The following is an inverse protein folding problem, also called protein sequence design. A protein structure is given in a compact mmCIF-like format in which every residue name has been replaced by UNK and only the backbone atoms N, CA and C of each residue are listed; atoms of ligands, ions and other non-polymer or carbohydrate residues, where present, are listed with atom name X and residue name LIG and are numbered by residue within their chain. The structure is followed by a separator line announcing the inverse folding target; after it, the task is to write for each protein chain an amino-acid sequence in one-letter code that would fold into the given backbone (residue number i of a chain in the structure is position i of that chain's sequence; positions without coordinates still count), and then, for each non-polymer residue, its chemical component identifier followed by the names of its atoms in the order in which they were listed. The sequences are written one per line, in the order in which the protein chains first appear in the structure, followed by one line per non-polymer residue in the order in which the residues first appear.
data_IF_146713539608
#
_entry.id   IF_146713539608
#
_cell.length_a   1.000
_cell.length_b   1.000
_cell.length_c   1.000
_cell.angle_alpha   90.00
_cell.angle_beta   90.00
_cell.angle_gamma   90.00
#
_symmetry.space_group_name_H-M   'P 1'
#
loop_
_entity.id
_entity.type
_entity.pdbx_description
1 polymer ?
#
# COMPACT_ATOMS: atom_id res chain seq x y z
N UNK A 1 15.67 -8.84 2.94
CA UNK A 1 14.54 -10.11 2.95
C UNK A 1 14.84 -9.88 4.23
N UNK A 2 13.57 -10.00 5.20
CA UNK A 2 13.65 -10.82 6.20
C UNK A 2 13.62 -12.23 5.92
N UNK A 3 13.22 -13.52 7.09
CA UNK A 3 12.99 -14.66 7.09
C UNK A 3 11.59 -14.48 7.00
N UNK A 4 10.92 -13.62 7.79
CA UNK A 4 9.03 -13.14 7.84
C UNK A 4 8.86 -12.61 6.32
N UNK A 5 9.54 -12.20 5.62
CA UNK A 5 9.28 -11.62 4.18
C UNK A 5 9.17 -12.63 3.53
N UNK A 6 9.75 -13.95 3.35
CA UNK A 6 9.78 -14.48 2.86
C UNK A 6 8.51 -15.73 2.79
N UNK A 7 8.72 -15.48 3.89
CA UNK A 7 7.36 -16.57 4.49
C UNK A 7 5.79 -15.86 4.53
N UNK A 8 6.19 -14.53 4.92
CA UNK A 8 4.98 -13.84 4.39
C UNK A 8 4.17 -13.96 2.93
N UNK A 9 5.40 -14.08 1.86
CA UNK A 9 5.09 -13.94 0.67
C UNK A 9 4.99 -15.03 -0.15
N UNK A 10 4.99 -16.43 0.64
CA UNK A 10 4.91 -17.56 0.30
C UNK A 10 3.31 -18.11 1.01
N UNK A 11 2.86 -17.19 2.16
CA UNK A 11 1.60 -17.53 2.35
C UNK A 11 0.35 -16.52 1.64
N UNK A 12 1.46 -15.12 1.26
CA UNK A 12 0.24 -14.90 0.69
C UNK A 12 0.12 -14.96 -0.78
N UNK A 13 0.76 -16.03 -1.34
CA UNK A 13 0.92 -16.57 -2.65
C UNK A 13 -0.06 -17.65 -2.60
N UNK A 14 -0.20 -18.36 -1.48
CA UNK A 14 -0.89 -19.76 -1.06
C UNK A 14 -2.74 -19.04 -1.03
N UNK A 15 -2.64 -17.89 -0.10
CA UNK A 15 -3.50 -17.42 0.36
C UNK A 15 -4.73 -17.15 -1.64
N UNK A 16 -3.59 -16.65 -2.32
CA UNK A 16 -4.19 -15.91 -3.50
C UNK A 16 -4.59 -17.46 -4.28
N UNK A 17 -3.71 -17.99 -4.26
CA UNK A 17 -3.93 -19.49 -5.05
C UNK A 17 -5.20 -20.12 -5.01
N UNK A 18 -5.46 -20.04 -3.62
CA UNK A 18 -6.93 -20.87 -2.86
C UNK A 18 -8.21 -19.81 -3.15
N UNK A 19 -7.97 -18.75 -3.23
CA UNK A 19 -8.93 -17.36 -3.63
C UNK A 19 -8.88 -17.78 -5.21
N UNK A 20 -8.49 -17.99 -5.85
CA UNK A 20 -8.87 -18.29 -7.47
C UNK A 20 -9.40 -19.32 -7.36
N UNK A 21 -8.75 -20.65 -6.38
CA UNK A 21 -9.78 -21.82 -7.11
C UNK A 21 -11.15 -21.63 -6.54
N UNK A 22 -11.41 -21.15 -5.26
CA UNK A 22 -13.06 -20.65 -4.59
C UNK A 22 -13.78 -19.78 -5.14
N UNK A 23 -13.17 -18.68 -6.34
CA UNK A 23 -13.73 -17.95 -6.89
C UNK A 23 -14.17 -18.30 -8.37
N UNK A 24 -12.75 -18.98 -9.21
CA UNK A 24 -12.95 -19.03 -10.22
C UNK A 24 -12.84 -20.95 -10.62
N UNK A 25 -12.71 -21.24 -9.78
CA UNK A 25 -11.99 -23.00 -10.00
C UNK A 25 -10.88 -23.36 -10.16
N UNK A 26 -10.49 -24.84 -10.30
CA UNK A 26 -9.32 -24.68 -10.52
C UNK A 26 -8.55 -25.11 -12.10
N UNK A 27 -9.52 -25.05 -12.75
CA UNK A 27 -9.04 -24.58 -14.56
C UNK A 27 -8.74 -23.53 -14.52
N UNK A 28 -9.45 -22.53 -13.65
CA UNK A 28 -8.44 -20.56 -14.39
C UNK A 28 -7.29 -20.81 -13.43
N UNK A 29 -6.96 -21.21 -12.12
CA UNK A 29 -5.96 -21.19 -11.30
C UNK A 29 -4.49 -21.90 -12.38
N UNK A 30 -5.07 -22.69 -13.47
CA UNK A 30 -4.17 -23.96 -14.22
C UNK A 30 -4.12 -23.07 -15.33
N UNK A 31 -4.92 -22.44 -16.17
CA UNK A 31 -4.69 -21.80 -17.30
C UNK A 31 -4.19 -20.48 -17.06
N UNK A 32 -5.17 -19.54 -16.25
CA UNK A 32 -4.89 -18.03 -16.31
C UNK A 32 -3.45 -17.51 -14.99
N UNK A 33 -3.60 -18.61 -14.12
CA UNK A 33 -2.78 -18.64 -12.79
C UNK A 33 -3.34 -17.49 -11.64
N UNK A 34 -3.02 -17.45 -10.34
CA UNK A 34 -3.31 -17.06 -9.21
C UNK A 34 -3.35 -15.15 -9.68
N UNK A 35 -2.79 -14.59 -10.88
CA UNK A 35 -2.88 -13.36 -12.05
C UNK A 35 -4.21 -12.69 -11.10
N UNK A 36 -5.50 -13.36 -11.48
CA UNK A 36 -6.83 -12.88 -11.66
C UNK A 36 -7.23 -12.34 -10.06
N UNK A 37 -6.91 -12.94 -9.17
CA UNK A 37 -7.10 -12.38 -7.60
C UNK A 37 -6.35 -11.00 -7.33
N UNK A 38 -5.18 -11.13 -7.47
CA UNK A 38 -3.87 -10.16 -7.15
C UNK A 38 -3.09 -10.28 -7.94
N UNK A 39 -2.92 -9.26 -8.64
CA UNK A 39 -1.25 -9.13 -9.51
C UNK A 39 -0.04 -9.00 -8.79
N UNK A 40 1.24 -9.85 -9.32
CA UNK A 40 2.38 -9.81 -8.38
C UNK A 40 3.02 -8.24 -8.13
N UNK A 41 2.61 -7.37 -8.39
CA UNK A 41 3.02 -6.04 -8.86
C UNK A 41 2.17 -5.63 -6.91
N UNK A 42 1.12 -6.02 -6.98
CA UNK A 42 0.18 -5.72 -6.03
C UNK A 42 0.56 -6.57 -4.77
N UNK A 43 1.17 -7.76 -4.91
CA UNK A 43 2.04 -8.47 -3.80
C UNK A 43 2.69 -8.14 -3.54
N UNK A 44 3.76 -7.57 -4.46
CA UNK A 44 5.08 -6.81 -3.59
C UNK A 44 4.85 -6.03 -3.05
N UNK A 45 3.93 -5.01 -3.76
CA UNK A 45 3.32 -3.59 -3.12
C UNK A 45 2.96 -3.93 -1.79
N UNK A 46 2.10 -5.06 -1.20
CA UNK A 46 1.55 -5.29 0.02
C UNK A 46 2.41 -5.66 1.19
N UNK A 47 3.45 -6.63 0.64
CA UNK A 47 4.72 -7.19 1.31
C UNK A 47 5.34 -5.43 1.85
N UNK A 48 5.94 -4.73 0.68
CA UNK A 48 6.51 -3.70 1.05
C UNK A 48 5.96 -2.70 2.42
N UNK A 49 4.52 -2.43 2.06
CA UNK A 49 3.70 -1.72 3.12
C UNK A 49 3.49 -2.54 4.31
N UNK A 50 3.35 -3.95 4.15
CA UNK A 50 3.29 -4.57 5.22
C UNK A 50 4.62 -4.89 6.12
N UNK A 51 6.09 -4.64 5.86
CA UNK A 51 7.28 -4.76 6.02
C UNK A 51 7.07 -2.80 6.74
N UNK A 52 7.03 -1.98 6.07
CA UNK A 52 6.69 -0.82 6.72
C UNK A 52 5.66 -0.70 8.05
N UNK A 53 4.75 -1.57 7.97
CA UNK A 53 3.59 -1.45 9.14
C UNK A 53 2.59 -0.21 9.36
N UNK A 54 2.47 0.34 7.68
CA UNK A 54 1.41 1.02 7.29
C UNK A 54 -0.15 0.55 7.19
N UNK A 55 -0.39 -0.77 6.81
CA UNK A 55 -1.51 -1.33 6.50
C UNK A 55 -2.16 -1.90 7.83
N UNK A 56 -2.90 -0.42 8.59
CA UNK A 56 -3.12 -0.86 9.72
C UNK A 56 -5.24 -0.86 9.24
N UNK A 57 -5.99 -0.41 8.16
CA UNK A 57 -7.06 -0.71 8.03
C UNK A 57 -7.16 -1.62 6.41
N UNK A 58 -8.37 -1.50 6.15
CA UNK A 58 -9.16 -2.13 5.07
C UNK A 58 -8.49 -0.69 3.71
N UNK A 59 -9.01 0.44 4.03
CA UNK A 59 -9.06 1.84 3.43
C UNK A 59 -7.64 1.90 2.98
N UNK A 60 -6.37 1.66 4.02
CA UNK A 60 -5.08 1.82 3.85
C UNK A 60 -5.08 1.14 2.98
N UNK A 61 -5.34 0.12 3.16
CA UNK A 61 -4.97 -1.20 2.13
C UNK A 61 -5.14 -0.60 0.46
N UNK A 62 -6.35 -0.40 0.24
CA UNK A 62 -6.93 0.13 -0.74
C UNK A 62 -6.27 1.32 -1.47
N UNK A 63 -5.71 2.57 -0.78
CA UNK A 63 -5.59 3.82 -0.91
C UNK A 63 -3.89 3.40 -1.51
N UNK A 64 -2.91 2.43 -0.54
CA UNK A 64 -1.25 2.45 -1.20
C UNK A 64 -1.47 1.44 -2.39
N UNK A 65 -2.53 -0.04 -2.64
CA UNK A 65 -2.07 -1.08 -3.67
C UNK A 65 -3.30 -0.64 -4.52
N UNK A 66 -3.60 0.48 -4.36
CA UNK A 66 -4.95 0.32 -5.27
C UNK A 66 -5.85 -0.87 -6.29
N UNK A 67 -5.59 -2.03 -5.00
CA UNK A 67 -6.05 -3.57 -5.15
C UNK A 67 -7.54 -3.44 -5.58
N UNK A 68 -8.57 -3.78 -6.01
CA UNK A 68 -9.50 -3.38 -6.63
C UNK A 68 -10.57 -4.50 -5.51
N UNK A 69 -9.88 -5.60 -5.07
CA UNK A 69 -10.43 -6.38 -4.32
C UNK A 69 -10.01 -6.43 -3.04
N UNK A 70 -9.31 -5.10 -2.86
CA UNK A 70 -9.05 -4.86 -1.06
C UNK A 70 -10.70 -4.94 -0.28
N UNK A 71 -11.40 -4.29 -0.85
CA UNK A 71 -12.55 -3.84 0.03
C UNK A 71 -13.02 -5.67 0.47
N UNK A 72 -13.20 -6.98 -0.24
CA UNK A 72 -13.69 -8.03 -0.04
C UNK A 72 -12.92 -8.79 0.82
N UNK A 73 -11.34 -9.15 0.16
CA UNK A 73 -10.28 -9.65 0.44
C UNK A 73 -9.09 -9.34 1.32
N UNK A 74 -9.33 -7.68 1.67
CA UNK A 74 -8.44 -6.80 2.52
C UNK A 74 -8.53 -7.71 4.32
N UNK A 75 -9.75 -7.54 4.78
CA UNK A 75 -9.58 -8.25 5.74
C UNK A 75 -8.68 -9.49 6.15
N UNK A 76 -9.00 -10.25 5.31
CA UNK A 76 -8.09 -11.66 5.49
C UNK A 76 -6.40 -11.47 4.94
N UNK A 77 -6.48 -10.59 4.37
CA UNK A 77 -4.73 -10.35 4.03
C UNK A 77 -4.39 -9.19 5.36
N UNK A 78 -5.03 -8.56 5.86
CA UNK A 78 -4.94 -7.91 7.24
C UNK A 78 -4.17 -9.01 8.80
N UNK A 79 -4.60 -9.79 8.72
CA UNK A 79 -4.95 -11.06 9.19
C UNK A 79 -3.68 -11.46 9.22
N UNK A 80 -3.71 -11.99 7.71
CA UNK A 80 -1.91 -12.62 7.37
C UNK A 80 -0.86 -11.41 7.99
N UNK A 81 -1.31 -10.26 7.69
CA UNK A 81 -0.06 -9.23 7.68
C UNK A 81 0.07 -9.28 9.69
N UNK A 82 -0.89 -9.20 10.57
CA UNK A 82 -0.60 -9.10 11.90
C UNK A 82 -0.13 -10.37 12.38
N UNK A 83 -0.18 -11.45 11.31
CA UNK A 83 0.18 -13.05 11.99
C UNK A 83 1.90 -12.83 11.75
N UNK A 84 2.37 -11.87 10.83
CA UNK A 84 3.89 -11.87 10.05
C UNK A 84 4.46 -10.61 11.32
N UNK A 85 3.77 -9.82 10.73
CA UNK A 85 4.21 -8.23 11.37
C UNK A 85 3.16 -7.91 12.90
N UNK A 86 3.61 -8.17 13.90
CA UNK A 86 2.80 -7.82 14.94
C UNK A 86 3.21 -6.60 15.10
N UNK A 87 2.45 -5.53 15.28
CA UNK A 87 2.86 -4.43 16.24
C UNK A 87 3.52 -4.15 16.89
N UNK A 88 4.80 -4.30 16.92
CA UNK A 88 5.99 -3.51 18.02
C UNK A 88 5.64 -2.22 18.50
N UNK A 89 4.40 -1.90 19.49
CA UNK A 89 4.60 -0.43 20.15
C UNK A 89 5.75 -0.12 20.49
N UNK A 90 6.62 0.55 19.89
CA UNK A 90 7.72 1.59 20.58
C UNK A 90 7.39 2.78 21.52
N UNK A 91 6.22 3.25 21.87
CA UNK A 91 6.01 3.77 22.66
C UNK A 91 5.81 3.02 24.21
N UNK A 92 6.78 2.41 24.55
CA UNK A 92 6.56 2.08 26.05
C UNK A 92 6.99 3.93 26.34
N UNK A 93 5.67 4.77 26.83
CA UNK A 93 5.85 5.69 27.40
C UNK A 93 7.24 6.19 28.32
N UNK A 94 8.25 6.50 27.78
CA UNK A 94 9.28 7.05 28.74
C UNK A 94 8.58 8.02 29.25
N UNK A 95 8.22 8.69 30.76
CA UNK A 95 7.50 9.37 31.02
C UNK A 95 8.33 10.79 31.12
N UNK A 96 7.95 11.49 30.17
CA UNK A 96 8.31 13.10 30.00
C UNK A 96 8.65 13.54 31.81
N UNK A 97 10.04 13.54 32.18
CA UNK A 97 10.58 14.26 33.18
C UNK A 97 10.22 15.53 33.26
N UNK A 98 8.66 15.76 33.88
CA UNK A 98 8.58 16.90 34.37
C UNK A 98 9.60 18.06 35.10
N UNK A 99 10.78 19.21 34.27
CA UNK A 99 11.67 20.16 34.68
C UNK A 99 10.54 20.97 35.28
N UNK A 100 10.99 20.71 37.31
CA UNK A 100 10.29 21.78 37.96
C UNK A 100 11.31 23.07 37.44
N UNK A 101 10.38 23.96 37.73
CA UNK A 101 10.97 25.57 37.72
C UNK A 101 10.94 26.26 39.42
N UNK A 102 11.57 26.28 39.80
CA UNK A 102 11.68 27.01 41.22
C UNK A 102 11.09 28.58 40.72
N UNK A 103 9.97 28.53 42.05
CA UNK A 103 9.23 30.07 42.39
C UNK A 103 10.13 31.41 42.47
N UNK A 104 10.64 32.21 41.84
CA UNK A 104 11.45 33.47 42.00
C UNK A 104 9.49 34.38 41.60
N UNK A 105 9.46 35.12 42.87
CA UNK A 105 8.08 36.44 43.18
C UNK A 105 8.48 37.35 42.32
N UNK A 106 7.13 37.93 42.42
CA UNK A 106 6.90 39.95 42.16
C UNK A 106 7.25 40.05 40.49
N UNK A 107 5.96 41.26 40.28
CA UNK A 107 6.29 42.10 38.93
C UNK A 107 5.46 41.77 37.85
N UNK A 108 4.00 41.94 38.49
CA UNK A 108 2.87 42.66 37.05
C UNK A 108 3.27 44.16 36.73
N UNK A 109 2.82 44.57 35.27
CA UNK A 109 1.55 45.06 35.16
C UNK A 109 0.90 44.62 33.54
N UNK A 110 -0.01 44.56 33.38
CA UNK A 110 -0.79 44.57 32.47
C UNK A 110 -0.83 45.15 30.85
N UNK A 111 -0.70 44.41 29.75
CA UNK A 111 -2.00 45.01 28.83
C UNK A 111 -2.32 44.11 27.53
N UNK A 112 -3.39 43.50 27.07
CA UNK A 112 -3.76 43.49 25.66
C UNK A 112 -3.87 41.80 25.16
N UNK A 113 -4.87 41.56 25.13
CA UNK A 113 -5.15 40.90 24.27
C UNK A 113 -4.62 40.62 22.69
N UNK A 114 -4.18 39.18 22.77
CA UNK A 114 -4.15 38.62 20.99
C UNK A 114 -3.81 37.36 21.42
N UNK A 115 -4.81 36.61 20.82
CA UNK A 115 -4.71 34.60 20.51
C UNK A 115 -4.05 34.51 19.37
N UNK A 116 -2.94 34.41 19.73
CA UNK A 116 -1.92 33.98 18.68
C UNK A 116 -2.08 32.45 18.28
N UNK A 117 -3.07 32.26 17.74
CA UNK A 117 -3.07 30.61 16.99
C UNK A 117 -1.84 30.55 16.59
N UNK A 118 -0.74 29.72 16.46
CA UNK A 118 0.56 29.37 15.90
C UNK A 118 0.59 28.71 15.00
N UNK A 119 0.39 29.78 13.72
CA UNK A 119 0.18 29.62 12.12
C UNK A 119 2.14 29.25 11.99
N UNK A 120 2.41 27.97 11.53
CA UNK A 120 3.80 28.21 11.05
C UNK A 120 3.64 28.74 10.02
N UNK A 121 4.48 29.92 10.35
CA UNK A 121 4.77 31.27 9.03
C UNK A 121 6.06 30.08 7.75
N UNK A 122 4.95 29.84 6.99
CA UNK A 122 5.49 29.23 5.61
C UNK A 122 6.12 30.52 4.79
N UNK A 123 7.40 29.89 4.80
CA UNK A 123 8.70 31.05 3.91
C UNK A 123 7.87 31.90 2.65
N UNK A 124 7.74 32.97 2.73
CA UNK A 124 7.27 33.58 1.28
C UNK A 124 7.54 32.83 0.10
N UNK A 125 6.75 32.18 -0.86
CA UNK A 125 7.39 31.04 -1.89
C UNK A 125 7.74 32.36 -3.13
N UNK A 126 8.92 32.32 -3.29
CA UNK A 126 9.37 32.97 -4.87
C UNK A 126 9.02 32.03 -5.69
N UNK A 127 8.85 33.28 -6.71
CA UNK A 127 8.42 32.71 -8.46
C UNK A 127 9.99 31.74 -9.04
N UNK A 128 9.96 30.71 -9.01
CA UNK A 128 11.02 30.13 -9.59
C UNK A 128 11.35 30.58 -11.07
N UNK A 129 10.72 31.32 -11.89
CA UNK A 129 10.81 31.96 -13.44
C UNK A 129 11.42 33.21 -13.17
N UNK A 130 11.17 34.51 -11.95
CA UNK A 130 11.21 35.61 -12.37
C UNK A 130 12.01 35.92 -10.72
N UNK A 131 12.31 35.32 -9.89
CA UNK A 131 12.49 34.83 -8.11
C UNK A 131 11.89 36.49 -7.16
N UNK A 132 10.56 36.98 -7.88
CA UNK A 132 9.98 37.63 -7.42
C UNK A 132 8.77 37.18 -6.39
N UNK A 133 8.47 37.67 -5.11
CA UNK A 133 7.68 36.99 -4.14
C UNK A 133 6.08 37.84 -4.33
N UNK A 134 4.81 36.89 -3.95
CA UNK A 134 3.50 37.04 -4.04
C UNK A 134 2.70 36.24 -5.26
N UNK A 135 3.79 35.64 -6.12
CA UNK A 135 3.13 34.80 -7.01
C UNK A 135 4.03 33.74 -7.36
N UNK A 136 3.52 32.24 -8.38
CA UNK A 136 4.34 31.42 -8.59
C UNK A 136 4.67 31.19 -10.24
N UNK A 137 4.99 30.45 -10.60
CA UNK A 137 5.51 30.45 -12.06
C UNK A 137 4.65 30.25 -12.96
N UNK A 138 3.09 29.51 -12.50
CA UNK A 138 2.07 29.32 -13.33
C UNK A 138 1.26 30.71 -13.23
N UNK A 139 1.59 31.77 -12.34
CA UNK A 139 0.42 32.61 -12.35
C UNK A 139 0.74 33.52 -13.88
N UNK A 140 -0.52 34.29 -13.96
CA UNK A 140 -0.36 35.04 -14.99
C UNK A 140 -0.38 36.44 -15.08
N UNK A 141 0.49 36.63 -13.35
CA UNK A 141 0.67 37.93 -13.25
C UNK A 141 2.62 37.59 -13.11
N UNK A 142 2.97 36.76 -13.73
CA UNK A 142 4.44 36.53 -13.80
C UNK A 142 5.24 37.05 -15.29
N UNK A 143 5.54 37.69 -14.91
CA UNK A 143 6.20 38.57 -16.24
C UNK A 143 7.30 37.54 -17.01
N UNK A 144 7.65 36.26 -16.53
CA UNK A 144 8.45 35.90 -17.19
C UNK A 144 7.37 34.92 -17.82
N UNK A 145 6.24 34.29 -17.96
CA UNK A 145 5.60 34.05 -18.75
C UNK A 145 5.42 33.92 -20.12
N UNK A 146 5.28 35.20 -20.57
CA UNK A 146 4.99 35.60 -21.84
C UNK A 146 6.22 35.08 -23.20
N UNK A 147 7.66 35.54 -22.10
CA UNK A 147 8.78 34.78 -22.92
C UNK A 147 8.34 33.50 -23.68
N UNK A 148 7.44 32.64 -22.89
CA UNK A 148 7.65 31.02 -23.23
C UNK A 148 7.22 30.50 -24.21
N UNK A 149 5.69 31.58 -24.73
CA UNK A 149 4.29 30.88 -25.43
C UNK A 149 5.10 30.53 -27.05
N UNK A 150 6.00 30.84 -27.39
CA UNK A 150 6.23 30.40 -29.00
C UNK A 150 7.58 29.45 -28.86
N UNK A 151 6.94 28.60 -29.16
CA UNK A 151 7.70 27.24 -29.86
C UNK A 151 7.12 25.87 -29.92
N UNK A 152 6.28 25.39 -30.29
CA UNK A 152 5.35 24.14 -30.14
C UNK A 152 5.19 23.70 -31.87
N UNK A 153 6.24 22.96 -32.53
CA UNK A 153 5.99 22.25 -33.63
C UNK A 153 6.99 21.05 -33.47
N UNK A 154 6.24 19.81 -33.06
CA UNK A 154 6.04 18.51 -32.87
C UNK A 154 4.73 17.99 -33.43
N UNK A 155 4.98 17.45 -35.33
CA UNK A 155 4.30 16.08 -35.80
C UNK A 155 4.45 15.15 -34.74
N UNK A 156 3.59 13.99 -34.64
CA UNK A 156 3.92 12.90 -34.58
C UNK A 156 3.30 11.91 -35.13
N UNK A 157 3.91 11.14 -36.13
CA UNK A 157 3.56 10.13 -36.76
C UNK A 157 3.37 8.80 -36.01
N UNK A 158 1.64 8.63 -36.44
CA UNK A 158 1.60 6.99 -35.53
C UNK A 158 1.59 6.04 -36.63
N UNK A 159 2.80 5.53 -36.48
CA UNK A 159 2.69 4.04 -36.99
C UNK A 159 1.47 2.67 -36.78
N UNK A 160 0.84 2.53 -37.17
CA UNK A 160 0.00 1.29 -37.10
C UNK A 160 0.68 -0.23 -37.11
N UNK A 161 0.99 -1.00 -36.32
CA UNK A 161 1.40 -2.53 -37.31
C UNK A 161 0.16 -3.32 -36.37
N UNK A 162 -0.85 -3.95 -37.33
CA UNK A 162 -1.97 -5.07 -37.05
C UNK A 162 -0.32 -6.35 -37.39
N UNK A 163 -1.02 -7.36 -36.53
CA UNK A 163 -0.95 -9.09 -36.89
C UNK A 163 0.13 -9.71 -36.15
N UNK A 164 -0.14 -10.98 -35.78
CA UNK A 164 -0.97 -11.63 -36.45
C UNK A 164 -1.28 -13.30 -35.43
N UNK A 165 -2.49 -13.61 -35.27
CA UNK A 165 -2.46 -15.33 -34.84
C UNK A 165 -1.49 -16.05 -34.96
N UNK A 166 -1.61 -17.02 -34.06
CA UNK A 166 -0.40 -18.12 -33.83
C UNK A 166 -1.16 -19.21 -32.69
N UNK A 167 -2.00 -20.13 -33.25
CA UNK A 167 -2.00 -21.72 -32.61
C UNK A 167 -0.69 -22.20 -32.16
N UNK A 168 -1.12 -22.97 -30.64
CA UNK A 168 -0.56 -24.14 -30.52
C UNK A 168 -0.82 -25.21 -29.37
N UNK A 169 -1.85 -26.09 -29.90
CA UNK A 169 -2.01 -27.35 -28.85
C UNK A 169 -1.10 -28.04 -28.67
N UNK A 170 -0.69 -28.12 -27.59
CA UNK A 170 0.55 -29.67 -27.45
C UNK A 170 0.58 -29.26 -25.99
N UNK A 171 -0.05 -30.67 -25.56
CA UNK A 171 0.32 -31.75 -24.84
C UNK A 171 0.73 -31.52 -22.96
N UNK A 172 -0.39 -31.87 -22.35
CA UNK A 172 0.69 -33.10 -21.14
C UNK A 172 -0.70 -33.62 -19.83
N UNK A 173 -1.07 -34.25 -20.06
CA UNK A 173 -1.74 -35.34 -18.66
C UNK A 173 -0.71 -35.68 -18.02
N UNK A 174 -0.38 -34.94 -16.85
CA UNK A 174 0.22 -35.66 -15.54
C UNK A 174 0.17 -35.07 -14.90
N UNK A 175 -0.66 -35.16 -13.07
CA UNK A 175 -0.41 -35.03 -12.10
C UNK A 175 -1.68 -35.16 -11.57
N UNK A 176 -2.29 -36.00 -10.60
CA UNK A 176 -3.66 -36.61 -9.78
C UNK A 176 -2.90 -36.96 -9.07
N UNK A 177 -1.83 -36.71 -8.40
CA UNK A 177 -1.30 -37.28 -7.05
C UNK A 177 -0.79 -36.64 -5.79
N UNK A 178 -1.51 -35.88 -5.47
CA UNK A 178 -0.88 -34.47 -4.50
C UNK A 178 -2.45 -33.76 -3.83
N UNK A 179 -3.70 -34.95 -4.32
CA UNK A 179 -4.85 -34.50 -2.96
C UNK A 179 -5.62 -35.08 -2.35
N UNK A 180 -4.68 -36.64 -1.57
CA UNK A 180 -5.07 -37.43 -0.71
C UNK A 180 -4.40 -37.46 0.46
N UNK A 181 -3.75 -36.42 0.59
CA UNK A 181 -3.38 -36.18 2.14
C UNK A 181 -3.70 -35.42 3.14
N UNK A 182 -4.27 -34.56 2.84
CA UNK A 182 -4.67 -33.32 3.05
C UNK A 182 -6.41 -33.80 3.89
N UNK A 183 -7.24 -34.49 3.55
CA UNK A 183 -8.52 -34.87 4.31
C UNK A 183 -8.95 -36.20 5.04
N UNK A 184 -7.53 -37.15 5.31
CA UNK A 184 -7.14 -38.12 6.39
C UNK A 184 -6.94 -37.47 7.78
N UNK A 185 -6.44 -36.03 8.15
CA UNK A 185 -6.05 -36.27 9.23
C UNK A 185 -7.50 -35.26 9.93
N UNK A 186 -8.75 -34.73 9.87
CA UNK A 186 -9.95 -34.54 10.00
C UNK A 186 -10.97 -35.46 10.91
N UNK A 187 -10.65 -37.04 10.69
CA UNK A 187 -11.63 -37.81 11.35
C UNK A 187 -11.05 -38.30 12.17
N UNK A 188 -10.43 -38.15 12.96
CA UNK A 188 -9.47 -39.19 14.13
C UNK A 188 -9.47 -37.88 15.99
N UNK A 189 -10.71 -36.81 15.10
CA UNK A 189 -10.89 -35.87 16.55
C UNK A 189 -12.35 -36.04 16.88
N UNK A 190 -12.90 -36.92 17.11
CA UNK A 190 -14.22 -36.43 17.08
C UNK A 190 -14.60 -38.23 17.94
N UNK A 191 -13.98 -38.86 18.21
CA UNK A 191 -14.42 -40.39 18.92
C UNK A 191 -13.72 -40.50 19.95
N UNK A 192 -13.36 -39.39 21.05
CA UNK A 192 -12.84 -39.42 22.27
C UNK A 192 -13.74 -38.36 23.23
N UNK A 193 -15.54 -38.35 22.76
CA UNK A 193 -16.17 -37.61 24.18
C UNK A 193 -17.39 -38.49 24.26
N UNK A 194 -17.36 -40.11 24.39
CA UNK A 194 -18.52 -40.54 24.83
C UNK A 194 -18.08 -41.71 26.14
N UNK A 195 -18.05 -41.23 27.65
CA UNK A 195 -18.32 -41.96 28.20
C UNK A 195 -19.46 -41.43 29.29
#
# INVERSE_FOLDING_TARGET
MSAADVEFRAELNQYRREQTVKTHGLAHLNNLGAGIIMGDETLDRIADCARAQKLTTVETLYQETKWPKSRELGADVLKLIKKYYPANSPFASTPLRVRQSEPQADGAPSQSSNRAVSATAKAPRQCGACGQYGHIKSNLRCPARDKQAGSDDKENTTVTVEGLHGDDRVVRTVNDRVVRTVDAVRDIGDSLVAQ
#
